data_IF_887432791831
#
_entry.id   IF_887432791831
#
_cell.length_a   1.000
_cell.length_b   1.000
_cell.length_c   1.000
_cell.angle_alpha   90.00
_cell.angle_beta   90.00
_cell.angle_gamma   90.00
#
_symmetry.space_group_name_H-M   'P 1'
#
loop_
_entity.id
_entity.type
_entity.pdbx_description
1 polymer ?
#
# COMPACT_ATOMS: atom_id res chain seq x y z
N UNK A 1 -45.51 20.54 20.91
CA UNK A 1 -44.68 20.70 22.58
C UNK A 1 -43.48 20.44 22.47
N UNK A 2 -42.36 21.30 22.94
CA UNK A 2 -40.98 21.27 22.86
C UNK A 2 -40.64 19.84 23.24
N UNK A 3 -39.28 19.68 23.04
CA UNK A 3 -37.64 19.38 23.37
C UNK A 3 -36.95 18.48 22.51
N UNK A 4 -35.68 18.55 22.17
CA UNK A 4 -34.40 19.32 22.69
C UNK A 4 -33.01 18.70 21.67
N UNK A 5 -32.52 19.29 21.08
CA UNK A 5 -31.23 18.77 20.84
C UNK A 5 -30.36 19.17 21.42
N UNK A 6 -28.96 18.43 21.58
CA UNK A 6 -27.76 18.51 21.97
C UNK A 6 -26.92 18.91 20.83
N UNK A 7 -26.85 20.26 20.58
CA UNK A 7 -24.98 20.03 19.94
C UNK A 7 -23.89 19.46 20.76
N UNK A 8 -22.99 19.14 19.87
CA UNK A 8 -21.59 18.16 19.98
C UNK A 8 -20.73 19.55 19.57
N UNK A 9 -20.10 19.93 20.41
CA UNK A 9 -19.09 21.28 20.26
C UNK A 9 -17.77 20.65 19.58
N UNK A 10 -17.52 21.65 18.59
CA UNK A 10 -16.30 21.40 17.69
C UNK A 10 -14.78 21.62 18.80
N UNK A 11 -14.08 21.05 19.08
CA UNK A 11 -13.03 21.33 19.89
C UNK A 11 -11.92 21.55 18.41
N UNK A 12 -11.63 23.26 18.89
CA UNK A 12 -10.23 23.76 18.27
C UNK A 12 -9.23 23.44 18.59
N UNK A 13 -8.27 22.13 18.21
CA UNK A 13 -6.81 22.90 19.08
C UNK A 13 -5.55 23.86 18.51
N UNK A 14 -5.50 24.88 18.22
CA UNK A 14 -4.29 25.50 17.66
C UNK A 14 -3.46 25.40 18.30
N UNK A 15 -2.38 24.38 17.73
CA UNK A 15 -0.83 24.64 18.14
C UNK A 15 0.06 25.58 16.89
N UNK A 16 0.32 26.41 17.79
CA UNK A 16 1.98 27.46 17.12
C UNK A 16 2.92 27.23 17.68
N UNK A 17 4.19 27.61 16.83
CA UNK A 17 5.30 27.95 17.31
C UNK A 17 6.34 27.09 16.44
N UNK A 18 6.51 27.29 15.16
CA UNK A 18 7.91 28.32 15.09
C UNK A 18 9.14 27.99 16.13
N UNK A 19 10.36 27.40 15.67
CA UNK A 19 11.43 27.98 16.03
C UNK A 19 12.39 27.11 15.22
N UNK A 20 12.56 28.54 14.64
CA UNK A 20 14.15 28.48 13.54
C UNK A 20 15.24 28.71 14.57
N UNK A 21 16.02 27.55 14.70
CA UNK A 21 17.10 27.85 15.26
C UNK A 21 18.75 27.83 14.14
N UNK A 22 18.93 29.10 13.78
CA UNK A 22 20.08 29.06 13.06
C UNK A 22 21.67 28.84 13.99
N UNK A 23 22.87 28.43 13.41
CA UNK A 23 24.12 28.73 14.05
C UNK A 23 25.34 28.30 13.28
N UNK A 24 25.89 28.31 12.42
CA UNK A 24 27.01 28.27 12.35
C UNK A 24 28.04 26.85 12.96
N UNK A 25 28.77 26.14 11.81
CA UNK A 25 30.19 26.78 11.07
C UNK A 25 31.15 26.66 12.04
N UNK A 26 32.04 25.14 11.92
CA UNK A 26 32.84 25.04 12.41
C UNK A 26 33.76 23.70 11.48
N UNK A 27 34.59 24.46 10.28
CA UNK A 27 36.13 24.46 10.96
C UNK A 27 36.25 22.85 10.21
N UNK A 28 37.21 23.10 8.90
CA UNK A 28 37.96 21.82 8.47
C UNK A 28 39.29 21.53 9.35
N UNK A 29 39.26 20.27 9.42
CA UNK A 29 40.33 19.59 10.21
C UNK A 29 40.79 18.43 9.29
N UNK A 30 41.92 18.70 8.51
CA UNK A 30 42.53 17.53 7.72
C UNK A 30 43.49 16.96 8.62
N UNK A 31 43.08 15.65 8.94
CA UNK A 31 44.03 14.84 9.48
C UNK A 31 44.14 14.00 8.60
N UNK A 32 45.75 14.16 7.72
CA UNK A 32 46.51 13.26 6.91
C UNK A 32 46.39 11.97 8.04
N UNK A 33 46.01 10.77 7.17
CA UNK A 33 46.25 9.47 7.81
C UNK A 33 46.56 8.73 7.17
N UNK A 34 47.72 8.16 7.33
CA UNK A 34 49.02 7.36 6.36
C UNK A 34 48.74 6.35 5.78
N UNK A 35 49.00 5.85 4.67
CA UNK A 35 49.16 5.33 3.46
C UNK A 35 49.66 4.19 4.37
N UNK A 36 49.42 2.68 4.72
CA UNK A 36 49.99 2.05 4.68
C UNK A 36 49.07 0.37 5.23
N UNK A 37 48.93 -0.08 4.45
CA UNK A 37 49.16 -2.19 4.51
C UNK A 37 47.16 -2.36 4.76
N UNK A 38 47.03 -2.58 3.39
CA UNK A 38 45.59 -3.53 4.04
C UNK A 38 45.79 -4.22 2.36
N UNK A 39 46.81 -5.37 2.18
CA UNK A 39 46.48 -6.05 1.19
C UNK A 39 46.76 -7.80 1.81
N UNK A 40 45.41 -7.73 2.12
CA UNK A 40 44.89 -9.24 1.88
C UNK A 40 43.34 -9.50 2.20
N UNK A 41 42.72 -9.38 1.08
CA UNK A 41 41.10 -9.30 1.97
C UNK A 41 40.88 -9.94 0.05
N UNK A 42 41.44 -10.44 -0.85
CA UNK A 42 41.15 -11.15 -1.82
C UNK A 42 40.15 -12.65 -2.13
N UNK A 43 40.42 -13.24 -1.11
CA UNK A 43 40.03 -15.11 -1.41
C UNK A 43 38.76 -15.07 -1.01
N UNK A 44 38.06 -14.40 0.00
CA UNK A 44 37.16 -14.62 0.94
C UNK A 44 35.67 -13.85 -0.06
N UNK A 45 35.89 -13.12 -1.00
CA UNK A 45 34.76 -12.56 -1.69
C UNK A 45 34.07 -13.20 -3.13
N UNK A 46 34.34 -14.06 -3.65
CA UNK A 46 34.29 -15.36 -4.45
C UNK A 46 33.45 -16.25 -4.13
N UNK A 47 33.50 -16.24 -2.99
CA UNK A 47 32.10 -17.50 -2.66
C UNK A 47 30.84 -16.95 -1.99
N UNK A 48 30.52 -15.67 -1.75
CA UNK A 48 29.24 -15.03 -2.00
C UNK A 48 28.65 -14.84 -2.66
N UNK A 49 29.20 -14.70 -4.40
CA UNK A 49 28.69 -14.32 -5.21
C UNK A 49 27.78 -15.33 -5.96
N UNK A 50 27.89 -16.74 -5.47
CA UNK A 50 26.82 -17.62 -5.80
C UNK A 50 25.92 -18.00 -5.32
N UNK A 51 25.35 -17.61 -4.00
CA UNK A 51 24.63 -17.59 -3.53
C UNK A 51 23.19 -16.67 -3.79
N UNK A 52 23.59 -16.06 -5.05
CA UNK A 52 22.62 -15.05 -5.47
C UNK A 52 21.69 -15.44 -7.05
N UNK A 53 21.70 -16.93 -7.15
CA UNK A 53 21.12 -17.13 -8.40
C UNK A 53 20.08 -17.72 -8.14
N UNK A 54 19.56 -18.19 -6.75
CA UNK A 54 18.14 -19.15 -6.41
C UNK A 54 16.63 -18.17 -6.57
N UNK A 55 16.13 -18.09 -7.81
CA UNK A 55 15.71 -16.89 -7.97
C UNK A 55 14.32 -18.35 -7.19
N UNK A 56 13.47 -18.11 -6.07
CA UNK A 56 12.44 -19.12 -4.89
C UNK A 56 11.72 -19.15 -6.73
N UNK A 57 11.12 -20.30 -7.06
CA UNK A 57 10.10 -20.90 -7.64
C UNK A 57 8.96 -19.14 -6.97
N UNK A 58 8.20 -19.12 -8.62
CA UNK A 58 6.97 -18.06 -8.40
C UNK A 58 6.43 -18.55 -7.54
N UNK A 59 5.95 -17.86 -6.28
CA UNK A 59 5.21 -18.94 -5.64
C UNK A 59 3.75 -18.78 -6.24
N UNK A 60 2.99 -19.84 -6.68
CA UNK A 60 1.90 -19.90 -7.51
C UNK A 60 0.80 -19.25 -6.27
N UNK A 61 0.29 -18.17 -6.89
CA UNK A 61 -0.79 -17.49 -6.43
C UNK A 61 -1.61 -18.14 -6.17
N UNK A 62 -2.91 -18.16 -5.02
CA UNK A 62 -3.86 -19.22 -4.64
C UNK A 62 -4.38 -18.73 -5.67
N UNK A 63 -5.92 -19.35 -5.88
CA UNK A 63 -6.86 -18.37 -6.84
C UNK A 63 -7.38 -17.46 -5.27
N UNK A 64 -7.91 -17.66 -4.45
CA UNK A 64 -8.39 -16.41 -3.22
C UNK A 64 -7.52 -15.36 -3.56
N UNK A 65 -6.24 -15.48 -3.30
CA UNK A 65 -5.07 -14.53 -3.10
C UNK A 65 -4.91 -13.57 -4.66
N UNK A 66 -5.20 -14.45 -5.58
CA UNK A 66 -4.99 -14.01 -6.87
C UNK A 66 -6.40 -12.32 -6.78
N UNK A 67 -7.72 -13.55 -6.70
CA UNK A 67 -8.55 -12.49 -6.56
C UNK A 67 -8.69 -11.31 -5.81
N UNK A 68 -8.25 -11.59 -4.66
CA UNK A 68 -8.21 -10.52 -3.97
C UNK A 68 -7.12 -9.24 -4.56
N UNK A 69 -6.06 -9.61 -5.36
CA UNK A 69 -5.20 -8.45 -5.65
C UNK A 69 -6.10 -7.86 -6.21
N UNK A 70 -6.64 -9.12 -7.52
CA UNK A 70 -7.27 -8.04 -8.54
C UNK A 70 -8.48 -7.48 -8.44
N UNK A 71 -9.21 -7.51 -7.00
CA UNK A 71 -10.34 -6.56 -6.39
C UNK A 71 -9.60 -5.33 -5.79
N UNK A 72 -8.33 -5.76 -5.00
CA UNK A 72 -7.74 -4.70 -4.57
C UNK A 72 -7.15 -3.53 -5.76
N UNK A 73 -6.80 -3.83 -6.64
CA UNK A 73 -6.64 -2.77 -7.72
C UNK A 73 -7.13 -2.21 -7.86
N UNK A 74 -8.34 -2.60 -8.71
CA UNK A 74 -9.98 -2.38 -8.99
C UNK A 74 -10.20 -1.24 -7.81
N UNK A 75 -10.44 -1.38 -6.94
CA UNK A 75 -10.32 -0.45 -5.92
C UNK A 75 -10.04 0.75 -5.76
N UNK A 76 -8.45 0.41 -5.66
CA UNK A 76 -7.45 1.50 -5.52
C UNK A 76 -7.38 2.29 -6.78
N UNK A 77 -7.68 1.97 -8.04
CA UNK A 77 -7.67 2.66 -8.64
C UNK A 77 -8.98 3.46 -9.25
N UNK A 78 -10.03 2.83 -8.92
CA UNK A 78 -11.45 3.92 -8.50
C UNK A 78 -11.34 5.03 -7.50
N UNK A 79 -10.33 4.43 -6.31
CA UNK A 79 -10.18 5.85 -5.18
C UNK A 79 -9.31 6.44 -6.34
N UNK A 80 -8.57 6.26 -6.36
CA UNK A 80 -7.60 7.45 -7.72
C UNK A 80 -8.11 8.62 -8.53
N UNK A 81 -9.07 7.85 -9.47
CA UNK A 81 -9.83 8.09 -10.15
C UNK A 81 -10.98 9.03 -9.56
N UNK A 82 -11.59 8.77 -8.46
CA UNK A 82 -12.46 9.87 -7.38
C UNK A 82 -13.54 9.51 -8.13
N UNK A 83 -13.94 7.75 -8.55
CA UNK A 83 -15.33 7.31 -7.89
C UNK A 83 -15.89 7.62 -6.53
N UNK A 84 -17.51 7.98 -6.73
CA UNK A 84 -18.10 8.36 -5.98
C UNK A 84 -17.79 7.33 -4.50
N UNK A 85 -17.89 8.36 -2.74
CA UNK A 85 -17.15 7.40 -1.76
C UNK A 85 -18.53 6.45 -1.45
N UNK A 86 -19.63 6.79 -2.05
CA UNK A 86 -20.73 5.53 -1.63
C UNK A 86 -20.65 4.34 -2.34
N UNK A 87 -20.72 4.59 -3.91
CA UNK A 87 -20.08 3.93 -4.74
C UNK A 87 -18.83 2.58 -4.71
N UNK A 88 -18.09 3.60 -4.19
CA UNK A 88 -16.93 3.03 -3.90
C UNK A 88 -17.01 1.74 -2.68
N UNK A 89 -17.06 2.18 -1.44
CA UNK A 89 -17.92 1.79 -0.07
C UNK A 89 -18.33 0.21 -0.60
N UNK A 90 -19.52 0.68 -1.54
CA UNK A 90 -20.35 -0.79 -2.23
C UNK A 90 -19.57 -1.61 -2.45
N UNK A 91 -18.76 -1.25 -3.87
CA UNK A 91 -17.74 -1.87 -4.41
C UNK A 91 -16.91 -2.90 -3.21
N UNK A 92 -16.23 -2.05 -2.30
CA UNK A 92 -15.41 -2.21 -1.41
C UNK A 92 -16.35 -3.67 -0.52
N UNK A 93 -17.26 -3.00 0.08
CA UNK A 93 -18.42 -3.93 1.20
C UNK A 93 -18.67 -5.93 -0.21
N UNK A 94 -18.73 -5.77 -1.54
CA UNK A 94 -19.23 -6.99 -2.21
C UNK A 94 -18.27 -7.51 -2.30
N UNK A 95 -16.86 -6.82 -2.50
CA UNK A 95 -15.27 -7.56 -2.76
C UNK A 95 -15.14 -8.44 -1.84
N UNK A 96 -15.38 -7.68 -0.21
CA UNK A 96 -15.38 -8.89 1.23
C UNK A 96 -16.21 -9.52 0.73
N UNK A 97 -17.64 -9.39 0.74
CA UNK A 97 -18.61 -10.63 0.42
C UNK A 97 -18.41 -12.02 0.06
N UNK A 98 -17.79 -11.95 -1.08
CA UNK A 98 -16.77 -12.80 -2.23
C UNK A 98 -15.59 -13.26 -2.17
N UNK A 99 -14.75 -12.18 -1.34
CA UNK A 99 -13.64 -12.98 -0.87
C UNK A 99 -13.81 -13.98 0.17
N UNK A 100 -14.89 -13.53 1.16
CA UNK A 100 -15.17 -14.27 2.17
C UNK A 100 -16.15 -15.46 1.59
N UNK A 101 -16.57 -15.40 1.11
CA UNK A 101 -17.56 -16.79 0.21
C UNK A 101 -16.57 -18.08 -0.37
N UNK A 102 -15.75 -17.56 -1.39
CA UNK A 102 -14.50 -18.11 -1.58
C UNK A 102 -13.42 -18.80 -0.91
N UNK A 103 -13.43 -18.20 0.54
CA UNK A 103 -12.13 -18.30 1.50
C UNK A 103 -13.23 -19.87 2.53
N UNK A 104 -14.03 -19.98 2.04
CA UNK A 104 -15.58 -20.88 2.60
C UNK A 104 -15.71 -20.44 4.07
N UNK A 105 -15.63 -19.17 4.39
CA UNK A 105 -16.18 -18.42 5.81
C UNK A 105 -15.01 -19.18 6.62
N UNK A 106 -13.47 -19.64 6.18
CA UNK A 106 -12.37 -20.23 6.45
C UNK A 106 -11.86 -18.62 7.30
N UNK A 107 -11.74 -18.46 8.79
CA UNK A 107 -11.49 -16.57 8.89
C UNK A 107 -10.09 -16.51 8.66
N UNK A 108 -9.06 -17.33 8.71
CA UNK A 108 -7.63 -16.90 8.16
C UNK A 108 -7.46 -16.62 7.29
N UNK A 109 -8.04 -17.78 6.02
CA UNK A 109 -7.80 -17.05 4.61
C UNK A 109 -8.86 -16.09 4.49
N UNK A 110 -9.77 -15.66 5.42
CA UNK A 110 -10.31 -14.03 5.41
C UNK A 110 -9.61 -13.29 5.51
N UNK A 111 -8.44 -13.38 6.61
CA UNK A 111 -8.04 -12.41 6.97
C UNK A 111 -6.43 -12.07 5.92
N UNK A 112 -6.12 -13.49 5.26
CA UNK A 112 -5.26 -13.36 4.85
C UNK A 112 -5.82 -12.68 3.26
N UNK A 113 -6.62 -12.76 2.68
CA UNK A 113 -6.95 -12.46 1.66
C UNK A 113 -7.55 -10.97 2.13
N UNK A 114 -7.68 -10.18 2.95
CA UNK A 114 -8.53 -8.91 2.99
C UNK A 114 -6.83 -7.85 3.38
N UNK A 115 -5.53 -8.72 3.90
CA UNK A 115 -4.14 -8.03 3.68
C UNK A 115 -3.85 -8.12 2.61
N UNK A 116 -4.35 -8.77 1.75
CA UNK A 116 -3.46 -9.00 0.10
C UNK A 116 -4.23 -7.94 -0.64
N UNK A 117 -6.25 -7.78 -0.54
CA UNK A 117 -6.46 -6.75 -1.01
C UNK A 117 -6.64 -5.03 -0.58
N UNK A 118 -5.65 -5.13 0.67
CA UNK A 118 -5.56 -4.09 1.47
C UNK A 118 -4.22 -3.35 0.48
N UNK A 119 -3.32 -4.12 0.69
CA UNK A 119 -1.80 -4.07 -0.21
C UNK A 119 -2.25 -3.48 -1.72
N UNK A 120 -2.85 -4.69 -2.40
CA UNK A 120 -3.00 -4.17 -3.82
C UNK A 120 -3.97 -2.54 -4.07
N UNK A 121 -5.12 -2.50 -3.17
CA UNK A 121 -5.34 -1.27 -2.95
C UNK A 121 -4.68 -0.02 -2.94
N UNK A 122 -3.94 -0.21 -1.47
CA UNK A 122 -2.76 0.46 -1.77
C UNK A 122 -2.12 1.00 -3.30
N UNK A 123 -1.81 0.05 -3.97
CA UNK A 123 -0.80 -0.35 -5.07
C UNK A 123 -1.77 0.84 -6.10
N UNK A 124 -2.26 0.50 -6.34
CA UNK A 124 -3.67 0.74 -7.26
C UNK A 124 -4.18 2.52 -6.97
N UNK A 125 -4.02 2.93 -5.74
CA UNK A 125 -4.48 4.14 -5.07
C UNK A 125 -2.85 5.03 -5.31
N UNK A 126 -2.10 4.54 -5.60
CA UNK A 126 -0.70 5.28 -5.84
C UNK A 126 -0.14 5.16 -7.45
N UNK A 127 -0.53 3.87 -7.98
CA UNK A 127 -0.45 3.96 -9.40
C UNK A 127 -1.40 4.79 -10.64
N UNK A 128 -2.87 4.15 -10.07
CA UNK A 128 -3.77 4.46 -10.89
C UNK A 128 -3.86 3.48 -11.90
N UNK A 129 -4.96 3.80 -13.06
CA UNK A 129 -5.13 3.01 -14.24
C UNK A 129 -3.94 3.42 -15.38
N UNK A 130 -3.81 2.07 -15.90
CA UNK A 130 -2.53 2.35 -17.20
C UNK A 130 -3.18 3.09 -18.51
N UNK A 131 -4.67 2.39 -18.54
CA UNK A 131 -5.39 2.69 -19.28
C UNK A 131 -6.21 4.12 -19.29
N UNK A 132 -5.90 5.05 -18.07
CA UNK A 132 -6.30 6.34 -17.75
C UNK A 132 -7.73 6.03 -17.27
N UNK A 133 -8.15 7.24 -16.38
CA UNK A 133 -10.01 7.21 -16.01
C UNK A 133 -10.58 6.63 -16.43
N UNK A 134 -10.79 7.54 -17.93
CA UNK A 134 -12.15 7.50 -19.04
C UNK A 134 -12.47 6.03 -19.20
N UNK A 135 -11.42 5.24 -19.43
CA UNK A 135 -11.59 4.11 -20.15
C UNK A 135 -11.73 3.00 -18.61
N UNK A 136 -10.97 3.42 -17.50
CA UNK A 136 -11.58 2.29 -16.87
C UNK A 136 -12.58 2.62 -15.86
N UNK A 137 -13.02 3.45 -15.96
CA UNK A 137 -14.42 3.57 -15.37
C UNK A 137 -15.58 2.95 -15.79
N UNK A 138 -15.47 2.55 -17.02
CA UNK A 138 -16.42 1.70 -17.49
C UNK A 138 -16.11 0.09 -17.52
N UNK A 139 -15.07 -0.29 -17.57
CA UNK A 139 -14.35 -1.34 -16.68
C UNK A 139 -14.74 -1.34 -14.92
N UNK A 140 -14.37 -0.68 -14.55
CA UNK A 140 -15.02 -0.63 -13.23
C UNK A 140 -16.17 -0.71 -12.94
N UNK A 141 -17.00 -0.31 -13.71
CA UNK A 141 -18.63 -0.47 -13.72
C UNK A 141 -18.95 -1.68 -13.93
N UNK A 142 -18.25 -1.90 -14.82
CA UNK A 142 -18.69 -4.00 -15.42
C UNK A 142 -18.26 -4.55 -14.14
N UNK A 143 -17.40 -4.91 -13.49
CA UNK A 143 -17.00 -5.34 -12.67
C UNK A 143 -17.75 -5.12 -10.79
N UNK A 144 -18.27 -3.91 -10.98
CA UNK A 144 -19.08 -3.61 -9.79
C UNK A 144 -20.35 -4.50 -10.22
N UNK A 145 -20.87 -4.86 -11.12
CA UNK A 145 -22.10 -5.28 -11.80
C UNK A 145 -21.48 -6.99 -11.44
N UNK A 146 -20.60 -7.14 -11.89
CA UNK A 146 -20.30 -8.70 -11.65
C UNK A 146 -20.71 -9.08 -10.19
N UNK A 147 -20.33 -8.06 -9.32
CA UNK A 147 -20.17 -8.85 -7.87
C UNK A 147 -21.36 -8.56 -6.99
N UNK A 148 -22.48 -8.31 -7.68
CA UNK A 148 -24.14 -8.52 -7.50
C UNK A 148 -24.53 -10.04 -7.44
#
# INVERSE_FOLDING_TARGET
MHKGRPEMAWVKTKGTGSSRMRRRGLAAALTLFPWALITTVSAQQADRRQLAQEHPPALEKSPLLAEAERLGLLAGAAEYCRVEPDRLDDFIARAHARLATMARKDPLAIAGARVEFNAFAALGRAEGPEQGCPAFLESFKAAHRALQ
#
